data_IF_346657803711
#
_entry.id   IF_346657803711
#
_cell.length_a   1.000
_cell.length_b   1.000
_cell.length_c   1.000
_cell.angle_alpha   90.00
_cell.angle_beta   90.00
_cell.angle_gamma   90.00
#
_symmetry.space_group_name_H-M   'P 1'
#
loop_
_entity.id
_entity.type
_entity.pdbx_description
1 polymer ?
#
# COMPACT_ATOMS: atom_id res chain seq x y z
N UNK A 1 10.87 -24.84 19.36
CA UNK A 1 11.80 -23.87 18.23
C UNK A 1 10.82 -23.40 16.55
N UNK A 2 10.54 -22.13 17.21
CA UNK A 2 9.51 -22.11 15.45
C UNK A 2 10.25 -22.21 14.30
N UNK A 3 8.87 -23.31 13.62
CA UNK A 3 9.49 -23.00 12.00
C UNK A 3 10.23 -21.60 11.08
N UNK A 4 9.27 -20.93 11.88
CA UNK A 4 9.52 -19.47 11.52
C UNK A 4 11.00 -18.66 11.89
N UNK A 5 11.25 -18.76 12.97
CA UNK A 5 12.76 -19.17 13.74
C UNK A 5 13.84 -18.97 12.72
N UNK A 6 13.38 -20.86 12.72
CA UNK A 6 14.23 -21.77 11.56
C UNK A 6 13.99 -21.17 10.08
N UNK A 7 13.26 -20.37 9.56
CA UNK A 7 13.07 -20.10 8.34
C UNK A 7 14.01 -18.42 8.13
N UNK A 8 13.76 -18.09 8.93
CA UNK A 8 15.07 -16.42 9.37
C UNK A 8 16.03 -16.96 9.29
N UNK A 9 16.50 -18.22 10.32
CA UNK A 9 18.02 -18.06 9.72
C UNK A 9 18.41 -18.58 8.79
N UNK A 10 17.40 -19.79 7.86
CA UNK A 10 18.06 -20.38 7.17
C UNK A 10 18.08 -19.69 5.45
N UNK A 11 17.43 -18.35 5.49
CA UNK A 11 16.94 -17.45 4.47
C UNK A 11 18.77 -16.35 4.92
N UNK A 12 19.38 -16.22 5.74
CA UNK A 12 19.99 -15.51 6.37
C UNK A 12 21.18 -15.32 5.57
N UNK A 13 21.88 -14.35 4.86
CA UNK A 13 21.70 -12.98 5.79
C UNK A 13 20.42 -12.16 4.75
N UNK A 14 19.43 -12.83 3.96
CA UNK A 14 18.58 -11.71 3.94
C UNK A 14 17.58 -10.88 5.28
N UNK A 15 17.35 -10.16 5.35
CA UNK A 15 16.23 -9.59 6.21
C UNK A 15 14.94 -9.74 5.79
N UNK A 16 14.33 -10.72 6.29
CA UNK A 16 12.99 -11.02 6.08
C UNK A 16 11.80 -9.82 6.83
N UNK A 17 11.14 -9.37 6.39
CA UNK A 17 9.76 -8.54 6.91
C UNK A 17 9.31 -10.04 7.63
N UNK A 18 8.50 -10.62 7.29
CA UNK A 18 7.57 -11.83 7.29
C UNK A 18 7.38 -12.74 6.96
N UNK A 19 7.17 -14.20 7.78
CA UNK A 19 7.34 -15.48 7.49
C UNK A 19 6.11 -16.16 7.78
N UNK A 20 4.67 -16.47 6.44
CA UNK A 20 3.56 -16.87 7.02
C UNK A 20 3.98 -18.78 7.00
N UNK A 21 3.17 -19.32 7.30
CA UNK A 21 3.33 -20.91 7.79
C UNK A 21 1.95 -21.14 7.01
N UNK A 22 1.53 -22.17 6.20
CA UNK A 22 0.61 -22.28 5.41
C UNK A 22 1.05 -24.08 5.01
N UNK A 23 -0.94 -24.80 5.53
CA UNK A 23 -0.69 -26.09 5.07
C UNK A 23 -1.77 -26.78 3.83
N UNK A 24 -0.83 -26.93 2.95
CA UNK A 24 -1.65 -27.53 1.75
C UNK A 24 -2.04 -28.92 1.53
N UNK A 25 -3.05 -29.34 1.49
CA UNK A 25 -3.68 -30.39 1.48
C UNK A 25 -2.91 -31.26 0.35
N UNK A 26 -1.98 -32.37 0.10
CA UNK A 26 -1.83 -32.90 -1.18
C UNK A 26 -2.17 -34.19 -1.17
N UNK A 27 -2.53 -35.19 -1.97
CA UNK A 27 -2.49 -36.45 -2.18
C UNK A 27 -1.80 -36.75 -2.56
N UNK A 28 -1.37 -38.17 -1.53
CA UNK A 28 -0.19 -39.22 -1.78
C UNK A 28 -1.01 -40.31 -1.72
N UNK A 29 0.06 -40.83 -2.95
CA UNK A 29 -0.33 -41.89 -3.32
C UNK A 29 -0.08 -43.00 -1.93
N UNK A 30 -1.04 -43.95 -1.75
CA UNK A 30 -0.64 -45.02 -1.02
C UNK A 30 0.50 -46.34 -1.44
N UNK A 31 1.37 -46.75 -0.68
CA UNK A 31 2.30 -47.67 -1.40
C UNK A 31 1.94 -48.86 -0.61
N UNK A 32 2.37 -49.83 -1.53
CA UNK A 32 2.12 -51.55 -0.59
C UNK A 32 3.22 -51.83 -0.36
N UNK A 33 3.55 -52.86 0.57
CA UNK A 33 4.82 -53.86 1.19
C UNK A 33 6.20 -53.75 0.19
N UNK A 34 5.55 -53.74 -1.24
CA UNK A 34 6.12 -53.66 -1.98
C UNK A 34 7.31 -52.46 -3.02
N UNK A 35 6.78 -51.23 -2.41
CA UNK A 35 6.58 -50.26 -2.41
C UNK A 35 6.07 -49.51 -3.83
N UNK A 36 5.12 -50.41 -4.45
CA UNK A 36 3.96 -49.71 -5.56
C UNK A 36 2.90 -48.97 -5.07
N UNK A 37 2.10 -48.34 -6.02
CA UNK A 37 1.40 -47.48 -5.72
C UNK A 37 0.23 -48.71 -5.75
N UNK A 38 -0.47 -48.35 -4.55
CA UNK A 38 -1.84 -49.06 -4.55
C UNK A 38 -2.46 -49.01 -5.20
N UNK A 39 -3.80 -49.44 -6.37
CA UNK A 39 -4.51 -49.18 -6.95
C UNK A 39 -5.95 -49.58 -6.54
N UNK A 40 -6.86 -48.56 -6.51
CA UNK A 40 -8.26 -49.15 -6.59
C UNK A 40 -8.67 -50.37 -7.38
N UNK A 41 -10.25 -50.53 -7.49
CA UNK A 41 -10.92 -51.88 -8.50
C UNK A 41 -10.40 -51.32 -9.80
N UNK A 42 -10.47 -50.11 -10.00
CA UNK A 42 -10.62 -49.02 -11.46
C UNK A 42 -8.91 -48.95 -11.85
N UNK A 43 -8.31 -49.71 -11.03
CA UNK A 43 -6.49 -49.11 -11.64
C UNK A 43 -6.21 -47.99 -11.50
N UNK A 44 -7.10 -46.95 -10.42
CA UNK A 44 -6.23 -45.52 -9.83
C UNK A 44 -5.48 -45.64 -8.77
N UNK A 45 -4.69 -45.19 -8.65
CA UNK A 45 -3.55 -44.98 -7.44
C UNK A 45 -4.63 -44.70 -6.32
N UNK A 46 -4.71 -45.23 -5.20
CA UNK A 46 -5.29 -45.04 -3.50
C UNK A 46 -4.86 -43.61 -3.04
N UNK A 47 -5.19 -42.47 -3.21
CA UNK A 47 -4.22 -41.45 -2.87
C UNK A 47 -4.85 -41.50 -0.84
N UNK A 48 -3.96 -40.91 -0.09
CA UNK A 48 -4.04 -40.19 1.07
C UNK A 48 -4.09 -39.15 1.52
N UNK A 49 -4.78 -38.14 2.75
CA UNK A 49 -4.96 -36.88 2.35
C UNK A 49 -4.06 -36.53 3.32
N UNK A 50 -2.73 -36.15 2.90
CA UNK A 50 -1.25 -35.65 3.33
C UNK A 50 -1.51 -33.83 3.37
N UNK A 51 -0.61 -33.58 4.15
CA UNK A 51 -0.29 -32.26 4.61
C UNK A 51 0.76 -31.80 4.47
N UNK A 52 1.01 -30.61 3.21
CA UNK A 52 2.88 -30.46 3.30
C UNK A 52 2.58 -28.95 3.22
N UNK A 53 3.55 -28.48 4.13
CA UNK A 53 3.99 -27.04 4.63
C UNK A 53 5.06 -25.97 3.47
N UNK A 54 4.01 -25.03 3.51
CA UNK A 54 4.42 -24.01 2.62
C UNK A 54 5.15 -22.90 3.23
N UNK A 55 6.33 -22.10 2.92
CA UNK A 55 5.93 -21.18 4.13
C UNK A 55 6.37 -19.88 2.65
N UNK A 56 5.24 -18.76 3.23
CA UNK A 56 5.50 -17.73 2.10
C UNK A 56 6.09 -16.63 3.14
N UNK A 57 7.25 -16.14 2.38
CA UNK A 57 8.34 -15.12 3.04
C UNK A 57 8.07 -14.16 2.50
N UNK A 58 7.79 -12.69 3.09
CA UNK A 58 7.54 -11.82 2.51
C UNK A 58 8.60 -10.67 2.65
N UNK A 59 9.47 -10.30 1.73
CA UNK A 59 10.95 -9.31 1.91
C UNK A 59 10.17 -8.12 1.02
N UNK A 60 11.19 -7.15 1.69
CA UNK A 60 11.46 -6.19 1.04
C UNK A 60 11.84 -6.50 -0.87
N UNK A 61 11.77 -5.35 -1.25
CA UNK A 61 11.86 -5.13 -2.94
C UNK A 61 13.77 -5.44 -3.26
N UNK A 62 14.55 -4.74 -2.33
CA UNK A 62 15.80 -5.02 -2.55
C UNK A 62 16.45 -6.19 -1.88
N UNK A 63 15.64 -6.56 -0.76
CA UNK A 63 16.02 -8.27 -0.31
C UNK A 63 15.47 -9.21 -1.38
N UNK A 64 15.04 -9.26 -1.93
CA UNK A 64 13.91 -10.32 -3.11
C UNK A 64 15.22 -11.19 -3.56
N UNK A 65 16.25 -10.39 -4.34
CA UNK A 65 17.33 -10.77 -4.75
C UNK A 65 18.43 -11.71 -4.14
N UNK A 66 18.52 -11.08 -2.72
CA UNK A 66 19.27 -11.52 -2.20
C UNK A 66 18.89 -12.76 -1.55
N UNK A 67 17.56 -12.89 -1.02
CA UNK A 67 16.80 -13.92 -0.44
C UNK A 67 16.76 -15.07 -1.59
N UNK A 68 16.89 -14.82 -2.77
CA UNK A 68 16.51 -15.76 -4.21
C UNK A 68 17.98 -16.38 -4.20
N UNK A 69 18.86 -15.35 -4.06
CA UNK A 69 20.65 -15.18 -4.20
C UNK A 69 20.52 -16.09 -5.86
N UNK A 70 22.20 -15.82 -6.19
CA UNK A 70 22.68 -16.37 -7.14
C UNK A 70 22.26 -17.68 -7.94
N UNK A 71 21.34 -17.52 -9.04
CA UNK A 71 20.33 -18.58 -9.48
C UNK A 71 19.50 -19.35 -8.82
N UNK A 72 19.13 -18.78 -7.57
CA UNK A 72 18.16 -19.65 -6.80
C UNK A 72 19.00 -20.56 -5.81
N UNK A 73 20.30 -20.27 -5.59
CA UNK A 73 20.82 -21.01 -4.30
C UNK A 73 20.20 -20.97 -3.20
N UNK A 74 20.07 -19.68 -2.67
CA UNK A 74 19.88 -19.95 -1.33
C UNK A 74 18.16 -20.27 -0.63
N UNK A 75 17.83 -19.96 -1.76
CA UNK A 75 16.11 -20.42 -1.48
C UNK A 75 16.28 -22.45 -2.00
N UNK A 76 17.08 -22.84 -2.94
CA UNK A 76 17.19 -24.25 -3.06
C UNK A 76 17.79 -25.02 -0.74
N UNK A 77 19.13 -24.41 -0.36
CA UNK A 77 19.71 -24.22 0.48
C UNK A 77 18.57 -24.66 1.59
N UNK A 78 17.98 -23.43 1.31
CA UNK A 78 16.82 -23.32 2.57
C UNK A 78 15.71 -24.64 2.21
N UNK A 79 14.92 -24.08 1.01
CA UNK A 79 13.88 -25.29 1.02
C UNK A 79 14.07 -26.94 1.38
N UNK A 80 15.47 -27.33 1.08
CA UNK A 80 16.05 -28.49 1.85
C UNK A 80 16.48 -28.66 3.17
N UNK A 81 16.67 -27.31 4.10
CA UNK A 81 17.05 -27.50 5.46
C UNK A 81 15.72 -27.74 5.85
N UNK A 82 14.69 -27.02 5.70
CA UNK A 82 12.96 -27.22 5.96
C UNK A 82 12.54 -28.34 5.65
N UNK A 83 12.55 -28.52 4.62
CA UNK A 83 12.27 -29.90 4.23
C UNK A 83 11.14 -29.71 3.69
N UNK A 84 10.61 -28.22 3.16
CA UNK A 84 9.21 -27.71 3.06
C UNK A 84 9.55 -27.01 1.66
N UNK A 85 8.43 -26.56 1.38
CA UNK A 85 8.32 -25.69 0.24
C UNK A 85 7.98 -24.35 0.50
N UNK A 86 9.09 -22.98 -0.27
CA UNK A 86 9.61 -21.73 0.31
C UNK A 86 8.87 -20.85 -0.97
N UNK A 87 7.78 -20.33 -0.39
CA UNK A 87 7.71 -19.18 -1.59
C UNK A 87 7.95 -17.87 -1.52
N UNK A 88 8.46 -16.91 -2.17
CA UNK A 88 9.04 -15.82 -1.70
C UNK A 88 8.19 -15.05 -2.33
N UNK A 89 7.78 -13.45 -1.94
CA UNK A 89 6.88 -12.58 -1.95
C UNK A 89 7.71 -11.25 -2.20
N UNK A 90 7.72 -10.35 -2.95
CA UNK A 90 7.82 -9.29 -2.57
C UNK A 90 6.95 -8.45 -1.70
N UNK A 91 7.11 -7.21 -0.78
CA UNK A 91 5.98 -6.66 -0.08
C UNK A 91 5.16 -5.96 -0.83
N UNK A 92 5.47 -5.03 -1.69
CA UNK A 92 4.67 -4.40 -2.90
C UNK A 92 4.02 -5.52 -3.83
N UNK A 93 4.27 -7.16 -4.29
CA UNK A 93 3.21 -7.73 -4.61
C UNK A 93 2.31 -7.86 -3.74
N UNK A 94 2.65 -7.87 -2.50
CA UNK A 94 1.37 -8.64 -1.59
C UNK A 94 0.52 -7.40 -1.63
N UNK A 95 0.82 -6.48 -1.39
CA UNK A 95 -0.12 -4.96 -1.36
C UNK A 95 -0.78 -4.53 -2.97
N UNK A 96 -0.25 -4.99 -3.63
CA UNK A 96 -0.86 -4.87 -4.83
C UNK A 96 -2.02 -5.78 -5.16
N UNK A 97 -1.63 -7.26 -4.93
CA UNK A 97 -2.73 -8.26 -4.39
C UNK A 97 -3.91 -7.85 -3.91
N UNK A 98 -3.37 -7.34 -2.41
CA UNK A 98 -4.47 -7.10 -1.59
C UNK A 98 -5.38 -5.90 -1.52
N UNK A 99 -4.92 -4.74 -2.64
CA UNK A 99 -5.19 -3.64 -3.10
C UNK A 99 -6.20 -4.06 -4.30
N UNK A 100 -5.67 -5.05 -4.91
CA UNK A 100 -6.92 -5.56 -6.42
C UNK A 100 -7.94 -5.85 -5.60
N UNK A 101 -7.39 -6.98 -4.85
CA UNK A 101 -8.97 -7.42 -3.97
C UNK A 101 -9.79 -6.64 -3.21
N UNK A 102 -9.26 -5.77 -2.65
CA UNK A 102 -9.90 -4.88 -1.92
C UNK A 102 -10.66 -3.84 -2.78
N UNK A 103 -10.54 -3.63 -4.11
CA UNK A 103 -10.97 -3.12 -5.30
C UNK A 103 -11.93 -3.81 -5.83
N UNK A 104 -11.84 -5.15 -6.22
CA UNK A 104 -13.02 -5.80 -6.38
C UNK A 104 -13.31 -6.05 -5.49
N UNK A 105 -13.70 -6.14 -4.14
CA UNK A 105 -14.90 -6.76 -3.07
C UNK A 105 -15.62 -5.00 -3.17
N UNK A 106 -14.90 -3.72 -2.94
CA UNK A 106 -15.76 -2.41 -2.72
C UNK A 106 -16.33 -2.51 -4.07
N UNK A 107 -15.63 -2.33 -5.65
CA UNK A 107 -16.42 -2.58 -6.80
C UNK A 107 -17.81 -3.56 -6.69
N UNK A 108 -17.61 -4.85 -6.24
CA UNK A 108 -19.28 -5.38 -5.94
C UNK A 108 -20.20 -5.02 -4.73
N UNK A 109 -19.59 -4.17 -4.09
CA UNK A 109 -20.66 -3.78 -2.98
C UNK A 109 -21.01 -1.83 -3.41
N UNK A 110 -19.85 -1.28 -3.88
CA UNK A 110 -20.47 0.01 -4.42
C UNK A 110 -20.53 -0.15 -6.14
N UNK A 111 -21.93 -0.16 -6.80
CA UNK A 111 -22.03 -0.19 -7.85
C UNK A 111 -21.74 1.00 -8.60
N UNK A 112 -20.65 1.77 -8.36
CA UNK A 112 -20.34 3.26 -9.28
C UNK A 112 -19.00 3.38 -9.39
N UNK A 113 -18.47 3.97 -10.67
CA UNK A 113 -17.63 4.41 -11.33
C UNK A 113 -15.91 3.99 -11.43
N UNK A 114 -15.99 3.56 -12.90
CA UNK A 114 -15.46 3.40 -13.79
C UNK A 114 -14.05 4.76 -13.92
N UNK A 115 -13.21 4.77 -13.46
CA UNK A 115 -12.11 5.72 -14.16
C UNK A 115 -10.51 4.61 -13.55
N UNK A 116 -10.42 4.70 -14.98
CA UNK A 116 -8.53 4.67 -15.15
C UNK A 116 -7.77 3.85 -14.68
N UNK A 117 -7.21 2.80 -14.77
CA UNK A 117 -5.81 2.12 -14.60
C UNK A 117 -4.64 3.53 -14.43
N UNK A 118 -3.97 3.73 -13.00
CA UNK A 118 -3.29 5.00 -13.32
C UNK A 118 -2.79 4.68 -11.88
N UNK A 119 -1.28 4.48 -11.57
CA UNK A 119 -0.38 3.51 -10.47
C UNK A 119 -0.30 4.37 -9.25
N UNK A 120 -0.12 3.53 -8.44
CA UNK A 120 -0.02 3.95 -7.04
C UNK A 120 1.00 4.72 -6.43
N UNK A 121 0.51 5.46 -6.25
CA UNK A 121 1.26 6.35 -5.32
C UNK A 121 0.17 7.04 -4.67
N UNK A 122 0.40 7.38 -3.49
CA UNK A 122 0.22 7.51 -2.20
C UNK A 122 -1.22 8.45 -2.02
N UNK A 123 -1.91 8.56 -0.95
CA UNK A 123 -3.00 9.52 -0.57
C UNK A 123 -2.52 10.85 -1.33
N UNK A 124 -3.00 11.29 -2.21
CA UNK A 124 -2.77 12.88 -2.22
C UNK A 124 -4.24 12.70 -3.71
N UNK A 125 -5.06 13.37 -3.44
CA UNK A 125 -5.83 13.82 -4.42
C UNK A 125 -4.86 14.89 -5.00
N UNK A 126 -5.29 14.95 -6.19
CA UNK A 126 -4.58 15.74 -7.37
C UNK A 126 -4.41 17.28 -6.56
N UNK A 127 -3.27 17.47 -5.70
CA UNK A 127 -3.05 18.52 -5.56
C UNK A 127 -1.73 18.73 -6.40
N UNK A 128 -2.28 19.61 -7.30
CA UNK A 128 -1.53 20.22 -8.16
C UNK A 128 -0.61 21.43 -6.81
N UNK A 129 0.81 20.44 -7.26
CA UNK A 129 2.03 20.62 -6.02
C UNK A 129 1.95 22.79 -6.49
N UNK A 130 1.79 22.53 -7.81
CA UNK A 130 2.54 24.02 -8.57
C UNK A 130 1.42 25.20 -8.31
N UNK A 131 0.43 24.65 -7.65
CA UNK A 131 -1.13 25.41 -7.54
C UNK A 131 -1.17 26.08 -5.81
N UNK A 132 -0.21 25.32 -4.90
CA UNK A 132 -0.06 25.15 -3.82
C UNK A 132 0.59 26.57 -3.27
N UNK A 133 -0.28 27.55 -3.09
CA UNK A 133 -0.29 29.23 -2.69
C UNK A 133 0.30 28.73 -0.63
N UNK A 134 1.40 29.16 -0.73
CA UNK A 134 1.46 29.63 1.12
C UNK A 134 0.88 30.25 1.77
N UNK A 135 0.37 30.19 2.51
CA UNK A 135 -0.03 31.43 3.41
C UNK A 135 0.83 32.59 3.89
N UNK A 136 2.16 32.11 3.64
CA UNK A 136 3.46 33.18 3.82
C UNK A 136 3.51 34.21 3.04
N UNK A 137 3.16 33.73 1.61
CA UNK A 137 3.65 34.66 0.56
C UNK A 137 2.50 35.36 0.57
N UNK A 138 1.43 35.23 1.04
CA UNK A 138 -0.20 36.13 0.92
C UNK A 138 0.39 37.38 2.02
N UNK A 139 0.34 38.27 1.62
CA UNK A 139 1.02 39.68 2.37
C UNK A 139 -0.52 40.44 2.75
N UNK A 140 -1.87 40.08 2.29
CA UNK A 140 -2.60 40.69 2.69
C UNK A 140 -3.22 39.83 4.02
N UNK A 141 -2.76 38.67 4.95
CA UNK A 141 -3.31 38.08 5.92
C UNK A 141 -2.09 38.49 6.72
N UNK A 142 -2.92 39.51 8.20
CA UNK A 142 -1.98 39.79 9.36
C UNK A 142 -1.13 38.62 10.17
N UNK A 143 -0.19 38.51 10.64
CA UNK A 143 0.65 37.64 10.88
C UNK A 143 -0.51 36.67 12.45
N UNK A 144 -1.18 37.83 12.55
CA UNK A 144 -1.97 37.28 13.66
C UNK A 144 -2.63 36.06 13.51
N UNK A 145 -3.43 36.05 12.38
CA UNK A 145 -4.21 35.49 11.49
C UNK A 145 -3.79 34.32 11.25
N UNK A 146 -2.66 34.34 10.42
CA UNK A 146 -1.56 33.13 9.88
C UNK A 146 -1.33 32.32 11.33
N UNK A 147 -0.83 33.03 12.45
CA UNK A 147 -0.61 32.21 13.75
C UNK A 147 -1.20 30.94 14.01
N UNK A 148 -2.70 31.66 14.11
CA UNK A 148 -3.78 31.10 14.37
C UNK A 148 -4.47 29.66 13.50
N UNK A 149 -4.51 30.27 12.30
CA UNK A 149 -4.33 29.21 11.17
C UNK A 149 -3.41 28.12 10.69
N UNK A 150 -2.07 28.21 11.35
CA UNK A 150 -1.30 27.23 11.19
C UNK A 150 -1.39 26.71 12.97
N UNK A 151 -1.51 26.98 14.01
CA UNK A 151 -2.21 26.35 15.12
C UNK A 151 -3.23 25.25 14.71
N UNK A 152 -3.84 25.56 14.01
CA UNK A 152 -5.10 24.29 13.21
C UNK A 152 -4.45 23.63 12.16
N UNK A 153 -3.62 23.29 11.77
CA UNK A 153 -2.27 22.70 10.40
C UNK A 153 -3.05 23.15 9.64
N UNK A 154 -3.35 24.44 9.08
CA UNK A 154 -4.19 25.25 7.87
C UNK A 154 -2.39 25.79 7.71
N UNK A 155 -1.40 25.64 6.33
CA UNK A 155 -0.30 26.36 5.98
C UNK A 155 -0.33 27.20 4.31
N UNK A 156 -1.70 26.48 3.74
CA UNK A 156 -1.96 26.52 2.28
C UNK A 156 -3.35 27.58 2.23
N UNK A 157 -3.20 28.03 1.19
CA UNK A 157 -4.97 28.58 0.54
C UNK A 157 -5.71 27.46 0.37
N UNK A 158 -5.09 26.53 -0.73
CA UNK A 158 -5.91 25.06 -0.14
C UNK A 158 -7.03 24.72 0.48
N UNK A 159 -5.78 24.92 1.92
CA UNK A 159 -6.41 24.04 3.07
C UNK A 159 -7.48 25.08 3.81
N UNK A 160 -7.24 26.32 3.31
CA UNK A 160 -8.24 27.24 3.32
C UNK A 160 -10.08 27.27 3.23
N UNK A 161 -9.85 26.73 1.92
CA UNK A 161 -10.90 26.53 0.78
C UNK A 161 -11.28 25.18 0.77
N UNK A 162 -10.80 24.16 1.40
CA UNK A 162 -11.00 22.60 1.81
C UNK A 162 -11.77 22.91 3.27
N UNK A 163 -11.91 23.71 3.99
CA UNK A 163 -12.93 24.19 5.02
C UNK A 163 -13.94 24.83 4.90
N UNK A 164 -14.95 24.90 5.36
CA UNK A 164 -16.48 25.67 5.34
C UNK A 164 -15.96 26.94 5.91
N UNK A 165 -16.39 28.12 5.84
CA UNK A 165 -16.78 29.28 6.89
C UNK A 165 -16.59 29.15 8.16
N UNK A 166 -17.88 28.36 8.32
CA UNK A 166 -18.29 27.93 9.50
C UNK A 166 -17.05 27.20 10.77
N UNK A 167 -16.56 26.05 10.30
CA UNK A 167 -15.61 25.38 10.57
C UNK A 167 -13.76 26.16 10.72
N UNK A 168 -13.60 27.59 9.96
CA UNK A 168 -12.71 28.66 10.01
C UNK A 168 -13.26 29.29 11.14
N UNK A 169 -14.66 29.73 11.70
CA UNK A 169 -15.31 30.30 12.80
C UNK A 169 -14.91 30.15 13.86
N UNK A 170 -14.50 28.49 13.60
CA UNK A 170 -14.53 27.78 14.98
C UNK A 170 -13.19 28.15 15.76
N UNK A 171 -12.08 28.74 14.60
CA UNK A 171 -10.54 29.00 15.75
C UNK A 171 -10.88 30.44 16.05
N UNK A 172 -10.18 30.55 17.90
CA UNK A 172 -10.69 31.42 18.29
C UNK A 172 -9.71 32.17 17.45
N UNK A 173 -10.88 33.48 17.31
CA UNK A 173 -10.56 35.12 17.00
C UNK A 173 -10.11 35.25 15.34
N UNK A 174 -10.84 33.67 14.57
CA UNK A 174 -11.58 33.98 13.33
C UNK A 174 -13.27 34.59 13.50
N UNK A 175 -13.44 35.23 13.30
CA UNK A 175 -15.23 35.45 13.11
C UNK A 175 -16.02 34.91 11.83
N UNK A 176 -17.34 34.83 11.93
CA UNK A 176 -17.88 34.16 10.48
C UNK A 176 -17.61 34.95 9.85
N UNK A 177 -17.75 36.82 9.85
CA UNK A 177 -17.66 37.83 8.40
C UNK A 177 -15.72 37.75 8.15
N UNK A 178 -15.03 37.41 8.93
CA UNK A 178 -13.64 37.35 8.95
C UNK A 178 -12.96 35.90 7.73
N UNK A 179 -13.89 35.04 8.54
CA UNK A 179 -13.82 33.09 8.06
C UNK A 179 -14.10 33.49 6.25
N UNK A 180 -15.15 34.27 5.86
CA UNK A 180 -15.94 34.61 4.81
C UNK A 180 -14.69 35.55 3.48
N UNK A 181 -14.33 35.98 3.86
CA UNK A 181 -13.47 37.47 3.84
C UNK A 181 -12.26 36.96 3.40
N UNK A 182 -11.76 35.89 4.79
CA UNK A 182 -10.34 35.27 4.29
C UNK A 182 -10.92 34.50 3.13
N UNK A 183 -11.81 33.82 2.94
CA UNK A 183 -11.71 32.80 1.85
C UNK A 183 -12.02 33.29 0.04
N UNK A 184 -12.60 34.21 0.26
CA UNK A 184 -12.92 35.32 -0.82
C UNK A 184 -11.44 35.83 -1.42
N UNK A 185 -10.97 36.03 -0.27
CA UNK A 185 -9.29 36.20 -0.72
C UNK A 185 -8.27 35.62 -0.97
N UNK A 186 -8.21 34.56 -0.39
CA UNK A 186 -7.75 33.08 -1.01
C UNK A 186 -8.33 32.36 -2.06
N UNK A 187 -9.25 32.58 -2.31
CA UNK A 187 -10.01 32.15 -3.61
C UNK A 187 -9.65 32.92 -4.85
N UNK A 188 -9.22 34.28 -4.54
CA UNK A 188 -8.73 35.25 -5.85
C UNK A 188 -7.41 34.88 -6.10
N UNK A 189 -6.77 34.62 -5.05
CA UNK A 189 -5.35 34.12 -4.69
C UNK A 189 -5.15 33.12 -5.92
N UNK A 190 -5.60 32.05 -5.64
CA UNK A 190 -5.62 30.92 -6.01
C UNK A 190 -6.32 31.31 -7.86
N UNK A 191 -7.25 31.40 -7.70
CA UNK A 191 -7.73 31.76 -9.32
C UNK A 191 -6.71 32.67 -9.98
N UNK A 192 -5.86 33.56 -9.70
CA UNK A 192 -4.78 34.44 -10.04
C UNK A 192 -3.52 33.53 -10.62
N UNK A 193 -3.34 32.58 -9.71
CA UNK A 193 -2.19 31.68 -9.62
C UNK A 193 -2.29 30.55 -10.79
N UNK A 194 -3.48 30.37 -11.27
CA UNK A 194 -4.49 29.34 -12.16
C UNK A 194 -4.42 29.61 -13.36
N UNK A 195 -4.59 31.24 -13.16
CA UNK A 195 -4.49 31.79 -15.09
C UNK A 195 -3.42 32.33 -15.23
N UNK A 196 -2.13 32.60 -14.74
CA UNK A 196 -0.79 32.30 -14.62
C UNK A 196 -0.26 31.14 -15.23
N UNK A 197 -0.54 29.65 -14.11
CA UNK A 197 -0.04 28.72 -14.86
C UNK A 197 -0.50 27.90 -16.00
N UNK A 198 -1.79 28.61 -16.11
CA UNK A 198 -2.51 28.86 -17.56
C UNK A 198 -1.72 29.31 -19.08
N UNK A 199 -1.60 30.67 -18.56
CA UNK A 199 -1.06 31.36 -19.54
C UNK A 199 0.25 30.95 -20.20
N UNK A 200 1.09 30.46 -18.92
CA UNK A 200 2.65 29.78 -19.08
C UNK A 200 2.90 28.09 -19.85
N UNK A 201 1.71 27.39 -19.39
CA UNK A 201 1.68 26.29 -20.66
C UNK A 201 1.56 26.73 -22.10
N UNK A 202 0.88 27.48 -22.69
CA UNK A 202 0.37 28.19 -23.74
C UNK A 202 1.17 28.96 -24.66
N UNK A 203 2.73 28.87 -24.20
CA UNK A 203 3.85 29.65 -24.83
C UNK A 203 4.88 28.56 -25.11
#
# INVERSE_FOLDING_TARGET
>A
SDLVTFAQNALAPAKINRVAVREEPIQVPVFDEEGNPMVNEEGEPLTEEGKEVVLDVIVGTEQLSLTIGRRGQNVRLASRLLESRIEIKSEEAVKDELASALASMLREMEGLDDVTETEASETSEDLDYDLMIPLEEMEMISERLRERLESHAIHTAQDVLSRTPDELATIPGIGPVTAQRLQDMVQQAVDEARAEAAEAEEE
#
